data_IF_907295120789
#
_entry.id   IF_907295120789
#
_cell.length_a   1.000
_cell.length_b   1.000
_cell.length_c   1.000
_cell.angle_alpha   90.00
_cell.angle_beta   90.00
_cell.angle_gamma   90.00
#
_symmetry.space_group_name_H-M   'P 1'
#
loop_
_entity.id
_entity.type
_entity.pdbx_description
1 polymer ?
#
# COMPACT_ATOMS: atom_id res chain seq x y z
N UNK A 1 21.70 17.64 2.49
CA UNK A 1 20.43 17.59 2.20
C UNK A 1 19.68 16.54 2.53
N UNK A 2 18.74 16.78 3.41
CA UNK A 2 17.78 15.87 3.49
C UNK A 2 16.52 15.50 2.60
N UNK A 3 16.44 14.30 2.15
CA UNK A 3 15.32 14.17 0.71
C UNK A 3 14.23 13.19 1.28
N UNK A 4 12.81 13.77 0.84
CA UNK A 4 12.17 12.48 1.02
C UNK A 4 11.23 12.35 -0.21
N UNK A 5 11.38 11.09 -0.41
CA UNK A 5 10.29 10.36 -2.05
C UNK A 5 9.55 9.45 -0.96
N UNK A 6 8.14 9.77 -1.68
CA UNK A 6 6.97 9.05 -1.46
C UNK A 6 6.34 8.39 -2.95
N UNK A 7 6.43 6.91 -2.75
CA UNK A 7 5.83 6.20 -3.43
C UNK A 7 4.79 5.48 -3.32
N UNK A 8 3.89 5.57 -4.03
CA UNK A 8 2.51 5.01 -4.00
C UNK A 8 2.69 3.68 -4.93
N UNK A 9 2.54 2.65 -4.66
CA UNK A 9 2.03 0.95 -5.15
C UNK A 9 1.00 0.40 -5.01
N UNK A 10 0.68 -1.07 -5.53
CA UNK A 10 -0.53 -2.06 -5.79
C UNK A 10 0.02 -3.01 -5.32
N UNK A 11 -1.00 -3.60 -4.25
CA UNK A 11 -0.03 -4.74 -3.44
C UNK A 11 -0.87 -6.25 -4.57
N UNK A 12 -1.04 -6.05 -5.48
CA UNK A 12 -1.67 -6.86 -6.74
C UNK A 12 -1.13 -6.38 -8.15
N UNK A 13 -0.37 -5.89 -8.04
CA UNK A 13 0.43 -5.78 -9.53
C UNK A 13 1.74 -6.18 -9.35
N UNK A 14 2.34 -6.52 -10.12
CA UNK A 14 4.11 -6.76 -10.17
C UNK A 14 4.79 -5.25 -10.23
N UNK A 15 5.00 -4.84 -9.72
CA UNK A 15 5.93 -3.40 -9.81
C UNK A 15 7.18 -3.52 -9.29
N UNK A 16 8.05 -5.06 -9.45
CA UNK A 16 9.49 -5.28 -9.36
C UNK A 16 10.33 -4.32 -9.61
N UNK A 17 10.65 -3.91 -11.39
CA UNK A 17 11.52 -3.51 -11.83
C UNK A 17 11.23 -1.87 -11.90
N UNK A 18 10.37 -1.03 -12.07
CA UNK A 18 9.94 0.05 -12.19
C UNK A 18 10.08 0.47 -10.72
N UNK A 19 9.55 -0.02 -9.70
CA UNK A 19 10.41 0.08 -8.34
C UNK A 19 11.57 0.29 -7.82
N UNK A 20 12.38 -0.75 -8.46
CA UNK A 20 13.78 -0.93 -8.26
C UNK A 20 14.56 0.35 -8.66
N UNK A 21 13.68 0.62 -10.20
CA UNK A 21 14.50 2.04 -10.76
C UNK A 21 14.25 3.14 -9.74
N UNK A 22 12.94 3.65 -9.51
CA UNK A 22 12.85 4.38 -8.43
C UNK A 22 13.40 5.04 -7.64
N UNK A 23 13.54 3.48 -6.54
CA UNK A 23 14.21 3.71 -5.61
C UNK A 23 16.30 3.86 -5.47
N UNK A 24 16.59 3.14 -6.28
CA UNK A 24 18.09 3.41 -7.03
C UNK A 24 18.34 4.59 -7.36
N UNK A 25 17.06 5.42 -7.87
CA UNK A 25 18.15 6.88 -8.72
C UNK A 25 17.34 7.96 -7.51
N UNK A 26 16.96 7.50 -6.46
CA UNK A 26 16.76 8.34 -5.76
C UNK A 26 17.84 8.17 -4.03
N UNK A 27 18.58 7.11 -4.35
CA UNK A 27 20.13 6.60 -3.80
C UNK A 27 19.51 6.41 -2.29
N UNK A 28 18.73 6.36 -1.32
CA UNK A 28 18.24 5.99 -0.56
C UNK A 28 19.42 5.50 0.96
N UNK A 29 19.19 6.51 1.98
CA UNK A 29 20.16 5.75 3.08
C UNK A 29 18.89 4.72 3.95
N UNK A 30 17.33 5.29 3.74
CA UNK A 30 16.62 4.49 4.64
C UNK A 30 15.37 4.38 3.56
N UNK A 31 14.71 3.34 3.75
CA UNK A 31 13.64 2.86 2.76
C UNK A 31 12.81 2.24 3.93
N UNK A 32 11.40 3.28 3.94
CA UNK A 32 10.35 3.15 5.13
C UNK A 32 9.18 2.19 4.48
N UNK A 33 8.85 1.46 5.31
CA UNK A 33 8.05 0.45 4.92
C UNK A 33 6.38 0.51 5.21
N UNK A 34 5.21 0.44 4.26
CA UNK A 34 3.95 0.41 5.21
C UNK A 34 3.80 -0.93 5.78
N UNK A 35 4.44 -1.33 6.57
CA UNK A 35 4.64 -2.68 7.13
C UNK A 35 4.55 -2.23 9.01
N UNK A 36 4.33 -3.35 9.97
CA UNK A 36 4.74 -3.28 11.06
C UNK A 36 5.40 -5.17 11.41
N UNK A 37 6.39 -4.89 12.24
CA UNK A 37 7.01 -6.04 12.59
C UNK A 37 6.26 -7.67 12.40
N UNK A 38 5.20 -7.28 13.07
CA UNK A 38 4.37 -8.77 12.76
C UNK A 38 4.32 -9.18 11.30
N UNK A 39 3.77 -8.32 10.67
CA UNK A 39 3.82 -8.21 8.96
C UNK A 39 4.90 -9.08 7.63
N UNK A 40 5.64 -7.91 8.43
CA UNK A 40 7.04 -8.74 8.02
C UNK A 40 7.67 -9.96 8.27
N UNK A 41 7.53 -10.43 9.60
CA UNK A 41 8.17 -11.86 9.83
C UNK A 41 6.69 -12.62 9.18
N UNK A 42 5.70 -12.40 9.26
CA UNK A 42 4.61 -13.44 8.57
C UNK A 42 4.80 -13.14 6.91
N UNK A 43 5.45 -12.49 6.50
CA UNK A 43 5.75 -12.54 4.63
C UNK A 43 6.99 -12.76 4.46
N UNK A 44 7.73 -13.12 5.68
CA UNK A 44 9.44 -14.15 5.26
C UNK A 44 9.25 -15.49 6.32
N UNK A 45 7.60 -15.88 6.40
CA UNK A 45 7.71 -16.91 7.01
C UNK A 45 7.38 -18.24 5.77
N UNK A 46 8.01 -19.29 5.78
CA UNK A 46 7.10 -20.31 4.91
C UNK A 46 5.65 -20.64 4.96
N UNK A 47 5.37 -20.71 6.43
CA UNK A 47 4.06 -21.00 6.75
C UNK A 47 3.33 -19.59 7.10
N UNK A 48 2.28 -19.62 5.58
CA UNK A 48 1.41 -18.43 5.54
C UNK A 48 0.15 -18.82 5.43
N UNK A 49 -0.40 -19.56 7.07
CA UNK A 49 -1.35 -20.04 7.72
C UNK A 49 -2.25 -18.73 8.32
N UNK A 50 -2.89 -17.97 7.34
CA UNK A 50 -4.15 -17.10 7.63
C UNK A 50 -4.79 -17.67 8.37
N UNK A 51 -4.94 -17.30 10.23
CA UNK A 51 -5.34 -17.45 11.49
C UNK A 51 -5.81 -16.32 11.88
N UNK A 52 -7.60 -16.67 12.13
CA UNK A 52 -8.28 -15.39 12.82
C UNK A 52 -9.50 -15.31 12.27
N UNK A 53 -10.60 -14.40 12.84
CA UNK A 53 -11.91 -14.40 12.17
C UNK A 53 -12.40 -14.54 11.05
N UNK A 54 -13.40 -14.77 10.88
CA UNK A 54 -13.67 -14.77 9.56
C UNK A 54 -13.79 -13.91 8.65
N UNK A 55 -13.96 -12.72 9.06
CA UNK A 55 -13.39 -11.73 8.04
C UNK A 55 -11.88 -11.43 7.55
N UNK A 56 -11.31 -11.81 8.82
CA UNK A 56 -9.47 -11.72 8.36
C UNK A 56 -9.65 -12.51 7.14
N UNK A 57 -9.90 -14.13 6.94
CA UNK A 57 -9.79 -15.03 6.35
C UNK A 57 -10.24 -14.62 4.89
N UNK A 58 -11.55 -13.89 5.13
CA UNK A 58 -12.64 -13.44 3.77
C UNK A 58 -11.69 -12.33 3.29
N UNK A 59 -10.92 -11.43 4.07
CA UNK A 59 -9.76 -10.27 3.13
C UNK A 59 -8.79 -11.55 2.52
N UNK A 60 -8.50 -12.06 3.12
CA UNK A 60 -6.80 -12.34 3.19
C UNK A 60 -7.29 -13.23 1.40
N UNK A 61 -8.56 -13.98 1.50
CA UNK A 61 -9.07 -14.62 0.20
C UNK A 61 -9.47 -13.56 -1.06
N UNK A 62 -9.52 -12.75 -0.38
CA UNK A 62 -10.10 -11.68 -1.50
C UNK A 62 -8.66 -10.88 -2.27
N UNK A 63 -7.72 -11.22 -1.29
CA UNK A 63 -6.04 -10.55 -1.69
C UNK A 63 -5.83 -11.39 -2.46
N UNK A 64 -5.71 -13.09 -2.17
CA UNK A 64 -5.17 -13.94 -2.64
C UNK A 64 -5.85 -13.90 -4.65
N UNK A 65 -7.35 -14.01 -4.18
CA UNK A 65 -7.58 -13.41 -5.51
C UNK A 65 -7.83 -12.93 -6.70
N UNK A 66 -7.02 -11.41 -6.09
CA UNK A 66 -6.92 -10.12 -7.04
C UNK A 66 -5.14 -10.88 -7.34
N UNK A 67 -4.48 -10.90 -6.28
CA UNK A 67 -3.18 -11.09 -6.62
C UNK A 67 -2.77 -12.49 -7.69
N UNK A 68 -3.42 -13.42 -7.58
CA UNK A 68 -3.60 -14.57 -8.25
C UNK A 68 -3.83 -14.43 -9.86
N UNK A 69 -5.28 -13.34 -10.01
CA UNK A 69 -5.45 -12.55 -11.01
C UNK A 69 -4.65 -11.41 -11.79
N UNK A 70 -3.89 -10.83 -10.76
CA UNK A 70 -3.50 -9.66 -11.97
C UNK A 70 -1.79 -9.80 -11.29
N UNK A 71 -1.56 -10.96 -11.11
CA UNK A 71 0.50 -11.30 -11.15
C UNK A 71 0.91 -11.40 -10.14
N UNK A 72 0.57 -11.08 -8.88
CA UNK A 72 1.35 -10.40 -7.93
C UNK A 72 0.78 -10.97 -6.67
N UNK A 73 1.48 -11.70 -5.53
CA UNK A 73 1.24 -12.03 -4.32
C UNK A 73 1.23 -10.73 -3.34
N UNK A 74 -0.04 -10.75 -2.78
CA UNK A 74 -0.16 -8.88 -1.96
C UNK A 74 1.09 -9.17 -0.72
N UNK A 75 1.67 -7.95 -0.89
CA UNK A 75 3.00 -7.93 0.08
C UNK A 75 4.24 -8.05 -1.15
N UNK A 76 4.42 -8.44 -2.41
CA UNK A 76 5.38 -8.73 -2.67
C UNK A 76 6.36 -7.41 -2.76
N UNK A 77 5.92 -6.41 -3.05
CA UNK A 77 6.51 -5.04 -3.32
C UNK A 77 7.23 -4.92 -2.40
N UNK A 78 6.69 -5.05 -1.21
CA UNK A 78 7.37 -4.77 0.18
C UNK A 78 8.73 -5.82 0.45
N UNK A 79 8.29 -7.22 0.21
CA UNK A 79 9.76 -7.84 -0.44
C UNK A 79 10.70 -7.60 -1.27
N UNK A 80 10.07 -7.02 -2.71
CA UNK A 80 10.88 -6.27 -2.88
C UNK A 80 11.79 -5.19 -2.83
N UNK A 81 10.86 -4.06 -2.08
CA UNK A 81 11.95 -3.09 -1.73
C UNK A 81 12.81 -3.51 -0.37
N UNK A 82 12.64 -4.45 0.30
CA UNK A 82 13.66 -5.10 1.55
C UNK A 82 14.84 -5.44 0.78
N UNK A 83 14.65 -6.15 -0.60
CA UNK A 83 15.19 -7.08 -1.01
C UNK A 83 17.34 -5.94 -1.98
N UNK A 84 15.89 -4.33 -2.33
CA UNK A 84 16.81 -3.35 -2.89
C UNK A 84 17.35 -2.95 -2.08
N UNK A 85 16.56 -2.31 -0.51
CA UNK A 85 17.23 -2.23 0.78
C UNK A 85 18.87 -2.80 0.85
N UNK A 86 18.77 -4.26 1.01
CA UNK A 86 19.85 -4.89 1.06
C UNK A 86 20.64 -4.80 0.35
N UNK A 87 20.74 -4.50 -0.83
CA UNK A 87 21.42 -4.31 -2.09
C UNK A 87 22.00 -2.88 -2.16
N UNK A 88 21.80 -2.07 -1.61
CA UNK A 88 22.30 -0.94 -1.31
C UNK A 88 23.23 -0.63 -0.55
N UNK A 89 22.72 -1.29 0.82
CA UNK A 89 22.65 -1.31 2.26
C UNK A 89 22.08 -0.17 2.84
N UNK A 90 20.88 0.03 2.59
CA UNK A 90 19.97 1.05 2.73
C UNK A 90 19.15 0.57 4.42
N UNK A 91 18.87 0.99 5.57
CA UNK A 91 18.62 0.44 6.64
C UNK A 91 16.81 0.49 6.50
N UNK A 92 16.39 -0.59 6.96
CA UNK A 92 14.48 -0.60 7.03
C UNK A 92 13.86 -0.14 7.74
N UNK A 93 12.98 0.60 7.54
CA UNK A 93 12.14 0.75 8.44
C UNK A 93 10.59 0.58 8.60
N UNK A 94 10.44 0.00 9.27
CA UNK A 94 8.54 -0.23 9.27
C UNK A 94 8.03 0.86 10.53
N UNK A 95 7.06 1.42 9.50
CA UNK A 95 6.27 2.93 10.04
C UNK A 95 4.97 2.46 10.10
N UNK A 96 3.71 1.39 9.71
CA UNK A 96 2.64 1.09 10.02
C UNK A 96 2.97 0.69 11.19
N UNK A 97 0.94 0.24 11.65
CA UNK A 97 0.47 -0.21 13.03
C UNK A 97 0.22 -1.36 12.82
N UNK A 98 0.07 -2.60 13.89
CA UNK A 98 -0.02 -3.19 13.67
C UNK A 98 -1.78 -3.68 13.19
N UNK A 99 -1.72 -4.43 12.13
CA UNK A 99 -3.42 -3.94 11.34
C UNK A 99 -4.60 -5.10 11.88
N UNK A 100 -3.82 -5.68 12.66
CA UNK A 100 -5.23 -6.87 13.57
C UNK A 100 -5.46 -6.05 14.79
N UNK A 101 -5.22 -5.54 15.57
CA UNK A 101 -5.68 -4.54 16.58
C UNK A 101 -6.82 -3.39 16.08
N UNK A 102 -6.25 -2.96 14.50
CA UNK A 102 -7.07 -1.67 13.89
C UNK A 102 -8.21 -1.91 13.41
N UNK A 103 -8.18 -3.31 12.97
CA UNK A 103 -9.44 -4.10 12.05
C UNK A 103 -10.77 -4.77 13.17
N UNK A 104 -10.06 -5.28 14.55
CA UNK A 104 -10.71 -5.66 15.45
C UNK A 104 -11.51 -3.85 15.97
N UNK A 105 -10.62 -2.99 16.36
CA UNK A 105 -11.50 -1.64 16.95
C UNK A 105 -12.19 -1.45 15.88
N UNK A 106 -12.19 -1.24 14.47
CA UNK A 106 -12.97 -0.80 13.69
C UNK A 106 -14.47 -1.67 13.53
N UNK A 107 -14.34 -2.86 13.59
CA UNK A 107 -15.35 -4.11 13.55
C UNK A 107 -16.14 -3.84 15.03
N UNK A 108 -15.71 -3.38 15.95
CA UNK A 108 -16.61 -3.47 17.16
C UNK A 108 -17.31 -1.91 17.28
N UNK A 109 -16.77 -1.08 16.72
CA UNK A 109 -16.90 0.49 16.83
C UNK A 109 -17.87 0.83 15.45
N UNK A 110 -18.30 -0.51 14.42
CA UNK A 110 -18.54 0.37 13.10
C UNK A 110 -20.25 0.48 13.37
N UNK A 111 -20.65 1.73 13.06
CA UNK A 111 -22.06 2.13 12.89
C UNK A 111 -22.90 0.86 12.46
N UNK A 112 -24.00 0.63 12.68
CA UNK A 112 -24.83 -0.44 12.26
C UNK A 112 -24.91 -0.24 10.79
N UNK A 113 -25.11 1.37 10.21
CA UNK A 113 -25.32 1.63 8.88
C UNK A 113 -24.66 0.59 7.83
N UNK A 114 -23.25 1.14 8.54
CA UNK A 114 -22.24 0.52 7.79
C UNK A 114 -21.98 -0.97 7.49
N UNK A 115 -22.34 -1.93 8.72
CA UNK A 115 -22.66 -3.15 8.48
C UNK A 115 -23.69 -3.81 7.52
N UNK A 116 -24.73 -2.79 7.49
CA UNK A 116 -25.66 -2.92 6.98
C UNK A 116 -25.01 -3.16 5.12
N UNK A 117 -24.38 -1.81 4.84
CA UNK A 117 -23.80 -2.06 3.50
C UNK A 117 -23.23 -2.95 3.52
N UNK A 118 -22.15 -3.84 4.32
CA UNK A 118 -21.24 -4.41 4.01
C UNK A 118 -21.96 -5.96 3.31
N UNK A 119 -23.03 -6.00 4.32
CA UNK A 119 -24.02 -6.77 4.00
C UNK A 119 -24.49 -6.94 2.54
N UNK A 120 -24.94 -6.20 2.19
CA UNK A 120 -25.95 -5.71 0.66
C UNK A 120 -24.65 -5.73 -0.20
N UNK A 121 -23.54 -4.78 -0.01
CA UNK A 121 -22.62 -5.37 -1.10
C UNK A 121 -21.77 -6.68 -1.61
N UNK A 122 -22.07 -7.28 -0.13
CA UNK A 122 -21.67 -8.69 -0.30
C UNK A 122 -22.30 -9.57 -0.94
N UNK A 123 -23.97 -9.20 -1.32
CA UNK A 123 -24.44 -10.03 -1.34
C UNK A 123 -25.00 -9.62 -3.09
N UNK A 124 -24.81 -8.36 -3.28
CA UNK A 124 -24.87 -7.82 -4.67
C UNK A 124 -23.58 -8.61 -5.50
N UNK A 125 -22.36 -8.44 -4.65
CA UNK A 125 -21.36 -8.82 -5.04
C UNK A 125 -21.22 -10.49 -5.93
N UNK A 126 -21.49 -10.99 -5.05
CA UNK A 126 -21.84 -12.82 -5.01
C UNK A 126 -22.88 -13.02 -6.12
N UNK A 127 -24.12 -12.31 -6.29
CA UNK A 127 -24.69 -12.49 -7.17
C UNK A 127 -24.47 -12.26 -8.58
N UNK A 128 -23.22 -11.55 -8.94
CA UNK A 128 -22.47 -11.35 -9.87
C UNK A 128 -22.97 -9.65 -10.47
N UNK A 129 -23.33 -8.88 -10.14
CA UNK A 129 -23.78 -7.57 -10.10
C UNK A 129 -22.71 -6.59 -9.83
N UNK A 130 -21.91 -6.65 -9.45
CA UNK A 130 -21.31 -5.70 -8.77
C UNK A 130 -19.81 -5.68 -10.15
N UNK A 131 -20.28 -4.84 -11.07
CA UNK A 131 -19.08 -4.36 -11.65
C UNK A 131 -18.06 -3.53 -10.83
N UNK A 132 -17.10 -3.99 -10.23
CA UNK A 132 -15.88 -2.81 -10.05
C UNK A 132 -15.28 -2.53 -10.88
N UNK A 133 -15.34 -1.43 -11.33
CA UNK A 133 -14.44 -0.84 -13.06
C UNK A 133 -12.69 -1.04 -12.26
N UNK A 134 -12.42 -2.06 -11.44
CA UNK A 134 -11.21 -2.17 -11.16
C UNK A 134 -10.59 -2.52 -12.02
N UNK A 135 -10.58 -2.90 -12.87
CA UNK A 135 -9.88 -3.34 -14.39
C UNK A 135 -9.26 -1.95 -14.99
N UNK A 136 -10.12 -1.13 -15.15
CA UNK A 136 -9.58 0.41 -15.82
C UNK A 136 -8.83 0.86 -14.63
N UNK A 137 -8.95 0.87 -13.23
CA UNK A 137 -8.04 1.87 -12.14
C UNK A 137 -6.52 0.99 -11.81
N UNK A 138 -7.01 -0.17 -12.17
CA UNK A 138 -5.40 -1.15 -11.57
C UNK A 138 -4.93 -0.56 -13.32
N UNK A 139 -5.55 -0.38 -14.16
CA UNK A 139 -4.27 -0.45 -15.34
C UNK A 139 -4.00 0.92 -15.24
N UNK A 140 -4.62 2.19 -15.20
CA UNK A 140 -4.25 3.43 -15.05
C UNK A 140 -3.37 3.88 -13.83
N UNK A 141 -3.80 3.23 -12.44
CA UNK A 141 -3.15 3.43 -11.55
C UNK A 141 -3.76 4.35 -10.61
N UNK A 142 -5.09 4.89 -11.40
CA UNK A 142 -5.88 6.05 -10.49
C UNK A 142 -6.89 4.91 -9.78
N UNK A 143 -7.16 5.22 -8.58
CA UNK A 143 -7.98 4.62 -7.54
C UNK A 143 -8.82 6.16 -6.78
N UNK A 144 -8.61 7.08 -7.44
CA UNK A 144 -9.98 7.99 -6.93
C UNK A 144 -10.74 8.26 -6.76
N UNK A 145 -11.18 8.14 -7.91
CA UNK A 145 -13.40 7.41 -8.05
C UNK A 145 -13.89 6.24 -6.96
N UNK A 146 -12.55 5.40 -6.72
CA UNK A 146 -13.25 4.12 -6.11
C UNK A 146 -12.45 4.84 -4.62
N UNK A 147 -11.87 5.40 -4.04
CA UNK A 147 -11.21 5.81 -2.79
C UNK A 147 -13.18 6.99 -2.14
N UNK A 148 -12.97 7.92 -2.66
CA UNK A 148 -14.28 8.66 -2.91
C UNK A 148 -15.35 7.96 -2.63
N UNK A 149 -15.75 7.01 -3.50
CA UNK A 149 -16.95 5.53 -3.07
C UNK A 149 -16.81 5.16 -2.40
N UNK A 150 -15.76 4.63 -1.75
CA UNK A 150 -15.30 3.48 -0.28
C UNK A 150 -15.54 4.96 0.97
N UNK A 151 -14.82 6.16 0.47
CA UNK A 151 -15.34 7.08 1.77
C UNK A 151 -16.84 7.82 1.97
N UNK A 152 -17.31 7.72 1.43
CA UNK A 152 -18.59 8.35 1.42
C UNK A 152 -19.19 7.13 1.87
N UNK A 153 -19.50 5.34 1.13
CA UNK A 153 -20.08 4.64 2.04
C UNK A 153 -19.36 4.01 3.41
N UNK A 154 -18.41 4.39 3.67
CA UNK A 154 -18.09 3.43 4.68
C UNK A 154 -16.73 4.41 5.50
N UNK A 155 -17.27 5.42 6.01
CA UNK A 155 -16.50 6.22 6.65
C UNK A 155 -15.68 6.11 7.92
N UNK A 156 -16.23 5.00 8.56
CA UNK A 156 -15.49 4.28 9.76
C UNK A 156 -14.13 3.96 9.13
N UNK A 157 -14.73 3.18 7.98
CA UNK A 157 -13.55 1.74 7.64
C UNK A 157 -12.56 3.21 7.31
N UNK A 158 -12.75 3.98 6.62
CA UNK A 158 -11.52 5.06 5.84
C UNK A 158 -11.08 5.39 7.10
N UNK A 159 -12.05 5.77 8.25
CA UNK A 159 -10.74 6.55 9.50
C UNK A 159 -9.89 5.76 9.86
N UNK A 160 -10.56 4.77 9.76
CA UNK A 160 -9.56 3.59 11.07
C UNK A 160 -8.68 2.87 10.03
N UNK A 161 -8.57 2.53 8.74
CA UNK A 161 -8.23 1.72 7.79
C UNK A 161 -6.96 2.57 6.98
N UNK A 162 -7.17 4.52 7.02
CA UNK A 162 -6.42 4.81 6.44
C UNK A 162 -6.13 6.04 6.83
N UNK A 163 -7.02 6.97 6.98
CA UNK A 163 -7.10 8.29 7.94
C UNK A 163 -5.70 8.15 9.53
N UNK A 164 -6.47 7.38 10.09
CA UNK A 164 -5.61 7.58 11.28
C UNK A 164 -4.30 6.45 11.51
N UNK A 165 -4.10 6.12 10.34
CA UNK A 165 -2.92 5.18 9.94
C UNK A 165 -2.04 6.12 9.01
N UNK A 166 -2.24 7.04 8.39
CA UNK A 166 -1.59 7.77 7.72
C UNK A 166 -1.44 8.81 8.53
N UNK A 167 -1.53 9.33 9.80
CA UNK A 167 -1.59 9.83 10.91
C UNK A 167 -0.44 9.55 11.20
N UNK A 168 -0.26 7.95 11.94
CA UNK A 168 0.88 7.53 12.87
C UNK A 168 1.98 7.12 12.06
N UNK A 169 1.97 6.83 10.23
CA UNK A 169 2.83 6.82 9.28
C UNK A 169 3.64 8.10 9.08
N UNK A 170 2.91 8.79 8.99
CA UNK A 170 3.32 10.61 8.41
C UNK A 170 4.71 10.95 10.48
N UNK A 171 3.52 10.79 11.53
CA UNK A 171 4.34 10.98 12.72
C UNK A 171 5.86 10.16 12.71
N UNK A 172 6.15 8.63 12.16
CA UNK A 172 6.91 7.67 11.94
C UNK A 172 8.40 8.43 11.29
N UNK A 173 7.38 8.39 10.13
CA UNK A 173 8.17 8.95 9.05
C UNK A 173 9.11 10.98 9.44
N UNK A 174 8.39 11.77 10.16
CA UNK A 174 8.82 12.82 10.35
C UNK A 174 10.05 12.33 11.51
N UNK A 175 10.05 11.98 12.04
CA UNK A 175 10.82 11.27 13.31
C UNK A 175 12.14 10.84 12.79
N UNK A 176 12.78 9.82 11.77
CA UNK A 176 12.78 9.44 10.73
C UNK A 176 13.91 10.87 10.38
N UNK A 177 12.93 10.97 10.00
CA UNK A 177 13.32 12.75 8.81
C UNK A 177 14.53 13.61 9.69
N UNK A 178 13.89 14.01 10.74
CA UNK A 178 14.47 14.84 11.93
C UNK A 178 16.27 13.97 12.29
N UNK A 179 15.97 13.04 12.54
CA UNK A 179 16.69 12.01 13.25
C UNK A 179 18.48 12.12 12.82
N UNK A 180 18.58 12.76 11.36
CA UNK A 180 20.06 13.00 10.71
C UNK A 180 19.51 13.86 9.66
N UNK A 181 20.43 14.91 9.77
CA UNK A 181 20.55 15.83 8.56
C UNK A 181 20.83 15.38 7.32
N UNK A 182 21.32 14.35 6.89
CA UNK A 182 21.71 13.70 6.21
C UNK A 182 21.28 12.71 4.85
N UNK A 183 19.55 12.26 5.84
CA UNK A 183 18.93 11.27 5.35
C UNK A 183 18.57 11.73 4.19
N UNK A 184 18.35 10.06 3.16
CA UNK A 184 17.64 10.56 2.22
C UNK A 184 16.74 8.86 1.98
N UNK A 185 15.27 9.63 2.37
CA UNK A 185 14.49 8.78 2.90
C UNK A 185 13.30 8.13 1.64
N UNK A 186 13.20 7.01 1.41
CA UNK A 186 12.28 6.49 0.13
C UNK A 186 11.65 5.92 1.11
N UNK A 187 9.68 6.13 1.14
CA UNK A 187 8.90 5.80 1.74
C UNK A 187 7.59 4.93 0.46
N UNK A 188 7.58 3.78 1.13
CA UNK A 188 6.94 3.01 0.52
C UNK A 188 5.41 2.48 0.81
N UNK A 189 4.36 2.77 0.49
CA UNK A 189 3.08 3.01 0.95
C UNK A 189 2.35 2.77 -0.42
N UNK A 190 0.99 1.58 -0.16
CA UNK A 190 -0.12 1.75 -0.86
C UNK A 190 -0.39 2.81 -1.50
N UNK A 191 -1.39 2.81 -2.82
CA UNK A 191 -1.57 4.33 -3.19
C UNK A 191 -2.77 5.07 -2.13
N UNK A 192 -3.72 4.01 -1.75
CA UNK A 192 -4.75 4.63 -1.37
C UNK A 192 -4.63 5.48 0.37
N UNK A 193 -2.69 5.35 0.78
CA UNK A 193 -2.08 5.82 1.46
C UNK A 193 -1.41 7.62 0.94
N UNK A 194 -0.87 7.26 -0.27
CA UNK A 194 -0.04 8.33 -0.62
C UNK A 194 -0.69 9.60 -1.09
N UNK A 195 -1.72 9.73 -1.11
CA UNK A 195 -2.55 11.37 -0.98
C UNK A 195 -2.31 11.99 0.56
N UNK A 196 -3.32 11.00 1.70
CA UNK A 196 -2.97 11.65 3.02
C UNK A 196 -1.49 11.53 3.75
N UNK A 197 -0.53 10.95 3.49
CA UNK A 197 0.72 11.21 3.69
C UNK A 197 1.13 12.17 3.22
N UNK A 198 0.97 12.54 2.11
CA UNK A 198 1.66 13.81 1.24
C UNK A 198 1.16 15.07 1.54
N UNK A 199 -0.07 15.36 1.92
CA UNK A 199 -0.77 16.26 2.61
C UNK A 199 0.21 16.47 3.97
N UNK A 200 0.17 15.73 4.89
CA UNK A 200 0.48 15.63 6.09
C UNK A 200 2.28 16.16 6.10
N UNK A 201 3.12 15.44 5.05
CA UNK A 201 4.38 15.99 4.98
C UNK A 201 4.50 17.06 4.43
N UNK A 202 3.54 17.78 3.30
CA UNK A 202 3.82 18.98 2.37
C UNK A 202 4.86 19.65 2.76
N UNK A 203 4.89 20.61 4.21
CA UNK A 203 6.16 21.20 5.12
C UNK A 203 7.62 20.83 4.84
N UNK A 204 7.48 19.12 3.97
CA UNK A 204 9.00 18.60 4.19
C UNK A 204 9.30 18.44 2.74
N UNK A 205 8.82 18.94 1.79
CA UNK A 205 8.43 19.44 0.34
C UNK A 205 8.65 17.74 -0.82
N UNK A 206 8.01 16.61 -0.04
CA UNK A 206 8.29 15.23 -0.69
C UNK A 206 8.36 14.96 -2.28
N UNK A 207 9.04 14.42 -2.70
CA UNK A 207 8.78 13.80 -4.12
C UNK A 207 7.99 12.81 -3.76
N UNK A 208 7.03 12.65 -4.81
CA UNK A 208 5.77 12.14 -5.26
C UNK A 208 5.90 11.09 -6.03
N UNK A 209 6.02 9.87 -6.11
CA UNK A 209 5.92 8.95 -7.20
C UNK A 209 4.94 8.13 -6.89
N UNK A 210 3.25 8.52 -7.95
CA UNK A 210 2.33 7.42 -7.84
C UNK A 210 2.50 6.33 -8.99
N UNK A 211 1.40 5.48 -8.49
CA UNK A 211 1.38 4.22 -8.90
C UNK A 211 1.07 4.30 -10.55
N UNK A 212 0.71 5.42 -11.23
CA UNK A 212 0.65 5.66 -12.79
C UNK A 212 1.69 5.95 -13.11
N UNK A 213 2.96 6.73 -12.33
CA UNK A 213 4.12 6.75 -12.51
C UNK A 213 4.92 5.27 -12.99
N UNK A 214 4.80 4.33 -11.69
CA UNK A 214 4.96 3.02 -12.07
C UNK A 214 5.07 2.05 -12.78
N UNK A 215 3.46 2.49 -13.26
CA UNK A 215 2.88 1.69 -14.48
C UNK A 215 3.63 1.57 -16.08
N UNK A 216 3.45 3.22 -15.94
CA UNK A 216 4.13 4.25 -17.36
C UNK A 216 5.48 3.45 -17.42
N UNK A 217 6.36 3.57 -16.44
CA UNK A 217 7.50 3.03 -16.22
C UNK A 217 7.84 1.91 -16.89
N UNK A 218 6.77 0.67 -16.08
CA UNK A 218 6.92 -1.02 -16.58
C UNK A 218 6.29 -0.84 -17.70
N UNK A 219 5.48 0.34 -18.73
CA UNK A 219 4.80 -0.37 -19.92
C UNK A 219 6.06 0.00 -21.08
N UNK A 220 6.88 1.32 -20.59
CA UNK A 220 7.79 1.34 -21.65
C UNK A 220 9.13 0.56 -21.58
N UNK A 221 9.43 0.05 -20.44
CA UNK A 221 10.22 -1.23 -20.88
C UNK A 221 9.92 -1.93 -21.29
N UNK A 222 8.87 -2.83 -21.69
CA UNK A 222 7.90 -3.84 -22.20
C UNK A 222 8.21 -3.33 -23.27
N UNK A 223 8.07 -2.40 -24.15
CA UNK A 223 7.81 -2.04 -25.65
C UNK A 223 9.52 -1.77 -26.02
N UNK A 224 10.33 -1.60 -25.56
CA UNK A 224 11.83 -1.66 -26.10
C UNK A 224 12.14 -2.81 -26.07
N UNK A 225 11.55 -4.06 -24.94
CA UNK A 225 12.07 -5.52 -25.19
C UNK A 225 11.28 -6.72 -26.58
N UNK A 226 10.20 -5.61 -26.93
CA UNK A 226 9.69 -6.47 -28.25
C UNK A 226 10.17 -5.90 -29.31
N UNK A 227 11.16 -5.00 -29.47
CA UNK A 227 12.08 -4.30 -30.67
C UNK A 227 13.20 -4.76 -31.24
N UNK A 228 14.10 -5.91 -30.67
CA UNK A 228 14.91 -6.68 -30.84
C UNK A 228 14.66 -8.14 -31.03
#
# INVERSE_FOLDING_TARGET
>A
MVELTIIGTAHVIDLAYPLEIFVRNSNPNIIALELDRGRWFALNSEDRKVTGPFYIKLLARLQKYLGDTFGSPPGSEMLVAAKIAASISAKLAFIDKPILPVFRETWKKMPWREFQHIIIDSLISFVGGGNLNLNNSIRTGDFSNELTEFSERYPSLKNNLIDRRDTYMSTKIVKLFRHNNQNRIVVIVGEGHLQGISEKLSNLNPKIITLSDLLQRKNNSVSFSVNI
#
